data_IF_790277524771
#
_entry.id   IF_790277524771
#
_cell.length_a   1.000
_cell.length_b   1.000
_cell.length_c   1.000
_cell.angle_alpha   90.00
_cell.angle_beta   90.00
_cell.angle_gamma   90.00
#
_symmetry.space_group_name_H-M   'P 1'
#
loop_
_entity.id
_entity.type
_entity.pdbx_description
1 polymer ?
#
# COMPACT_ATOMS: atom_id res chain seq x y z
N UNK A 1 11.26 -5.39 -11.71
CA UNK A 1 11.50 -5.85 -10.85
C UNK A 1 9.75 -5.40 -9.90
N UNK A 2 9.41 -6.46 -9.38
CA UNK A 2 8.11 -6.24 -8.12
C UNK A 2 8.82 -5.15 -6.86
N UNK A 3 7.87 -4.40 -6.52
CA UNK A 3 7.86 -3.55 -5.69
C UNK A 3 6.82 -3.10 -4.47
N UNK A 4 7.12 -2.74 -3.15
CA UNK A 4 6.50 -2.85 -2.18
C UNK A 4 6.35 -2.11 -1.20
N UNK A 5 5.10 -1.23 -0.83
CA UNK A 5 5.06 -0.56 0.39
C UNK A 5 3.92 -0.66 0.98
N UNK A 6 4.25 -0.34 2.57
CA UNK A 6 2.80 -0.41 3.54
C UNK A 6 2.75 1.19 3.61
N UNK A 7 1.21 1.17 3.54
CA UNK A 7 0.82 2.31 3.29
C UNK A 7 -0.46 2.50 4.33
N UNK A 8 -0.41 3.87 5.11
CA UNK A 8 -1.33 4.46 6.23
C UNK A 8 -2.82 4.00 5.24
N UNK A 9 -3.61 3.82 5.28
CA UNK A 9 -5.40 3.69 5.21
C UNK A 9 -5.90 5.01 4.49
N UNK A 10 -5.50 5.81 5.56
CA UNK A 10 -5.89 7.59 4.94
C UNK A 10 -5.31 7.76 3.70
N UNK A 11 -4.43 7.39 3.23
CA UNK A 11 -3.76 7.51 1.75
C UNK A 11 -4.96 7.31 0.58
N UNK A 12 -5.97 6.40 1.13
CA UNK A 12 -6.79 5.99 0.50
C UNK A 12 -8.34 7.20 0.07
N UNK A 13 -8.22 7.83 1.49
CA UNK A 13 -9.28 9.12 1.64
C UNK A 13 -9.04 10.39 1.46
N UNK A 14 -8.02 10.27 1.25
CA UNK A 14 -7.05 11.78 1.33
C UNK A 14 -7.90 12.20 -0.58
N UNK A 15 -8.45 13.25 -0.11
CA UNK A 15 -8.94 14.30 -1.32
C UNK A 15 -8.37 15.67 -1.60
N UNK A 16 -8.44 16.10 -2.36
CA UNK A 16 -8.52 17.99 -2.90
C UNK A 16 -10.22 18.71 -2.29
N UNK A 17 -9.60 19.36 -1.94
CA UNK A 17 -11.03 20.43 -2.20
C UNK A 17 -12.18 20.42 -3.01
N UNK A 18 -11.76 19.71 -4.36
CA UNK A 18 -12.92 19.36 -5.35
C UNK A 18 -13.39 18.40 -4.79
N UNK A 19 -13.03 17.09 -4.21
CA UNK A 19 -13.51 15.89 -3.74
C UNK A 19 -12.82 15.39 -4.40
N UNK A 20 -11.45 15.30 -5.37
CA UNK A 20 -10.86 14.29 -6.16
C UNK A 20 -9.97 13.67 -5.28
N UNK A 21 -9.77 12.35 -5.43
CA UNK A 21 -8.24 11.57 -5.12
C UNK A 21 -7.23 12.30 -5.18
N UNK A 22 -6.50 12.67 -3.63
CA UNK A 22 -4.97 12.88 -4.17
C UNK A 22 -3.83 12.14 -4.90
N UNK A 23 -3.83 11.38 -4.36
CA UNK A 23 -3.59 10.13 -4.85
C UNK A 23 -3.69 9.35 -5.94
N UNK A 24 -2.88 8.73 -7.50
CA UNK A 24 -3.59 8.26 -8.06
C UNK A 24 -3.10 6.69 -8.20
N UNK A 25 -3.70 5.42 -7.91
CA UNK A 25 -3.45 4.37 -7.62
C UNK A 25 -3.32 3.60 -8.55
N UNK A 26 -3.66 4.15 -9.74
CA UNK A 26 -3.90 3.61 -11.44
C UNK A 26 -2.42 2.99 -11.72
N UNK A 27 -1.61 3.52 -11.00
CA UNK A 27 -0.15 2.80 -11.01
C UNK A 27 0.46 1.76 -9.99
N UNK A 28 -0.34 1.23 -9.38
CA UNK A 28 -0.03 -0.04 -8.24
C UNK A 28 -1.30 -1.16 -9.13
N UNK A 29 -0.69 -2.22 -8.99
CA UNK A 29 -1.41 -3.37 -9.57
C UNK A 29 -2.48 -3.91 -9.05
N UNK A 30 -2.77 -3.61 -7.77
CA UNK A 30 -4.16 -3.36 -6.96
C UNK A 30 -4.59 -2.07 -6.34
N UNK A 31 -5.41 -1.53 -7.13
CA UNK A 31 -5.66 -0.16 -6.83
C UNK A 31 -7.60 -0.07 -5.88
N UNK A 32 -8.03 -1.33 -5.88
CA UNK A 32 -9.30 -0.89 -5.50
C UNK A 32 -8.91 -1.40 -3.93
N UNK A 33 -9.99 -0.82 -2.88
CA UNK A 33 -9.47 -0.76 -1.28
C UNK A 33 -10.31 -2.09 -1.63
N UNK A 34 -11.29 -3.35 -2.15
CA UNK A 34 -11.92 -4.40 -1.91
C UNK A 34 -10.60 -5.62 -1.99
N UNK A 35 -9.56 -5.02 -3.32
CA UNK A 35 -8.72 -5.65 -3.60
C UNK A 35 -7.42 -5.44 -3.07
N UNK A 36 -7.23 -4.71 -2.29
CA UNK A 36 -5.89 -4.39 -1.32
C UNK A 36 -5.55 -5.52 -0.11
N UNK A 37 -4.65 -5.58 0.30
CA UNK A 37 -4.64 -6.66 1.32
C UNK A 37 -4.53 -5.48 2.43
N UNK A 38 -5.00 -5.56 3.23
CA UNK A 38 -5.04 -4.49 4.83
C UNK A 38 -4.53 -5.74 5.78
N UNK A 39 -3.93 -4.91 6.76
CA UNK A 39 -3.62 -5.47 7.81
C UNK A 39 -4.71 -5.53 9.02
N UNK A 40 -4.46 -6.11 9.97
CA UNK A 40 -5.68 -7.04 10.96
C UNK A 40 -6.12 -6.18 11.53
N UNK A 41 -5.46 -4.46 11.90
CA UNK A 41 -6.08 -3.38 12.70
C UNK A 41 -6.86 -2.47 11.68
N UNK A 42 -6.48 -3.01 10.32
CA UNK A 42 -7.32 -2.58 9.27
C UNK A 42 -6.71 -0.65 9.29
N UNK A 43 -5.16 -0.37 9.47
CA UNK A 43 -4.90 0.60 9.52
C UNK A 43 -3.86 0.78 9.00
N UNK A 44 -3.42 -0.23 7.82
CA UNK A 44 -2.19 -0.39 6.95
C UNK A 44 -2.68 -0.82 5.89
N UNK A 45 -2.17 -0.53 4.58
CA UNK A 45 -2.25 -1.80 3.44
C UNK A 45 -1.24 -1.83 2.26
N UNK A 46 -1.03 -2.90 1.70
CA UNK A 46 0.14 -3.32 1.02
C UNK A 46 0.07 -2.83 -0.59
N UNK A 47 0.71 -1.73 -1.02
CA UNK A 47 0.32 -1.67 -2.73
C UNK A 47 1.70 -2.74 -3.28
N UNK A 48 1.67 -2.96 -4.12
CA UNK A 48 2.46 -3.25 -5.30
C UNK A 48 2.77 -2.94 -6.74
N UNK A 49 3.58 -2.88 -6.95
CA UNK A 49 3.61 -1.47 -8.30
C UNK A 49 4.89 -2.40 -9.59
N UNK A 50 5.35 -2.60 -10.26
CA UNK A 50 5.96 -2.63 -11.28
C UNK A 50 6.63 -1.59 -12.21
N UNK A 51 7.90 -1.04 -12.02
CA UNK A 51 8.55 0.44 -12.79
C UNK A 51 8.79 1.47 -11.67
N UNK A 52 8.85 2.66 -12.50
CA UNK A 52 9.52 3.96 -11.72
C UNK A 52 8.29 3.74 -10.07
N UNK A 53 9.11 4.32 -9.35
CA UNK A 53 8.20 4.82 -7.77
C UNK A 53 7.18 5.66 -8.36
N UNK A 54 5.31 5.62 -7.83
CA UNK A 54 4.36 6.27 -7.49
C UNK A 54 5.11 7.54 -7.14
N UNK A 55 4.65 8.90 -7.23
CA UNK A 55 5.57 9.80 -6.79
C UNK A 55 4.53 10.24 -5.37
N UNK A 56 3.86 9.41 -4.86
CA UNK A 56 2.91 9.88 -3.31
C UNK A 56 3.33 8.42 -2.54
N UNK A 57 4.85 7.52 -3.17
CA UNK A 57 5.15 6.25 -2.53
C UNK A 57 6.84 6.63 -2.26
N UNK A 58 7.15 8.11 -2.96
CA UNK A 58 8.31 8.78 -2.65
C UNK A 58 9.27 8.85 -1.24
N UNK A 59 7.78 9.29 -0.49
CA UNK A 59 8.24 9.49 1.01
C UNK A 59 7.91 8.64 1.55
N UNK A 60 7.61 7.30 1.03
CA UNK A 60 7.65 5.93 1.58
C UNK A 60 8.58 4.82 1.79
N UNK A 61 8.52 3.71 2.56
CA UNK A 61 9.72 2.87 2.71
C UNK A 61 9.07 1.44 1.55
N UNK A 62 10.05 1.73 0.83
CA UNK A 62 9.81 0.87 -0.76
C UNK A 62 10.46 -0.61 -0.93
N UNK A 63 10.19 -1.54 -0.35
CA UNK A 63 10.43 -2.90 -0.07
C UNK A 63 10.77 -3.65 -1.21
N UNK A 64 11.49 -5.12 -1.27
CA UNK A 64 11.67 -5.81 -2.42
C UNK A 64 10.62 -6.75 -1.64
N UNK A 65 10.44 -7.82 -2.25
CA UNK A 65 9.65 -9.11 -2.15
C UNK A 65 10.23 -10.05 -1.16
N UNK A 66 11.63 -9.99 -0.48
CA UNK A 66 11.92 -10.71 0.46
C UNK A 66 11.77 -9.96 2.17
N UNK A 67 12.66 -8.49 1.29
CA UNK A 67 12.29 -7.76 2.40
C UNK A 67 10.77 -7.51 3.39
N UNK A 68 9.65 -7.36 1.88
CA UNK A 68 8.04 -7.25 2.29
C UNK A 68 8.16 -8.57 3.06
N UNK A 69 8.22 -9.68 2.90
CA UNK A 69 7.78 -11.14 3.83
C UNK A 69 8.31 -10.56 5.34
N UNK A 70 9.41 -10.38 5.35
CA UNK A 70 9.98 -10.05 7.25
C UNK A 70 8.93 -9.36 7.57
N UNK A 71 8.83 -7.92 7.02
CA UNK A 71 8.22 -6.92 7.50
C UNK A 71 6.50 -6.97 7.80
N UNK A 72 6.28 -7.99 7.21
CA UNK A 72 4.90 -8.72 7.11
C UNK A 72 4.65 -10.01 8.05
N UNK A 73 6.16 -10.70 8.33
CA UNK A 73 5.90 -11.61 9.54
C UNK A 73 5.47 -11.60 11.12
N UNK A 74 4.61 -10.62 11.06
CA UNK A 74 3.99 -10.19 12.60
C UNK A 74 2.90 -10.35 13.15
N UNK A 75 2.28 -10.33 14.07
CA UNK A 75 0.91 -10.40 14.21
C UNK A 75 -0.15 -9.49 13.52
N UNK A 76 -0.03 -8.55 13.69
CA UNK A 76 -0.87 -7.34 12.71
C UNK A 76 -0.95 -7.39 11.41
N UNK A 77 -0.40 -9.30 10.65
CA UNK A 77 -0.60 -9.00 9.04
C UNK A 77 -0.66 -10.26 9.21
N UNK A 78 -0.31 -11.15 9.74
CA UNK A 78 -0.86 -12.42 10.12
C UNK A 78 -2.37 -13.05 10.21
N UNK A 79 -3.19 -13.35 9.30
CA UNK A 79 -4.57 -13.53 10.13
C UNK A 79 -4.23 -14.85 10.53
N UNK A 80 -5.18 -14.71 11.96
CA UNK A 80 -4.94 -15.83 12.67
C UNK A 80 -6.31 -16.70 11.95
N UNK A 81 -5.81 -17.89 11.53
CA UNK A 81 -6.82 -18.38 10.81
C UNK A 81 -6.94 -19.52 11.93
#
# INVERSE_FOLDING_TARGET
MMKYAICNIELLDEVTTDGEPIFDFSQVIQEGKSTLRLSNDGQYFLVKWIGPTPIFLNDVDTYTHAEIKVALNNDNWKLEI
#
